data_IF_845973884853
#
_entry.id   IF_845973884853
#
_cell.length_a   1.000
_cell.length_b   1.000
_cell.length_c   1.000
_cell.angle_alpha   90.00
_cell.angle_beta   90.00
_cell.angle_gamma   90.00
#
_symmetry.space_group_name_H-M   'P 1'
#
loop_
_entity.id
_entity.type
_entity.pdbx_description
1 polymer ?
#
# COMPACT_ATOMS: atom_id res chain seq x y z
N UNK A 1 -91.55 -24.35 -20.60
CA UNK A 1 -90.30 -23.61 -19.42
C UNK A 1 -89.38 -23.85 -19.90
N UNK A 2 -88.60 -22.78 -20.43
CA UNK A 2 -87.15 -22.76 -20.73
C UNK A 2 -86.07 -22.36 -20.04
N UNK A 3 -85.05 -23.02 -19.53
CA UNK A 3 -83.70 -22.80 -19.05
C UNK A 3 -82.55 -22.38 -19.61
N UNK A 4 -82.46 -21.34 -19.63
CA UNK A 4 -80.79 -20.92 -20.51
C UNK A 4 -79.58 -21.31 -19.69
N UNK A 5 -78.96 -21.70 -19.99
CA UNK A 5 -77.32 -21.70 -18.92
C UNK A 5 -76.57 -20.28 -19.35
N UNK A 6 -76.28 -19.74 -18.08
CA UNK A 6 -75.40 -18.79 -18.16
C UNK A 6 -73.79 -19.27 -18.52
N UNK A 7 -73.08 -18.52 -19.78
CA UNK A 7 -71.99 -18.59 -20.14
C UNK A 7 -70.84 -18.02 -18.69
N UNK A 8 -70.25 -18.37 -18.52
CA UNK A 8 -69.36 -17.59 -17.23
C UNK A 8 -67.47 -17.44 -18.37
N UNK A 9 -67.59 -16.14 -18.76
CA UNK A 9 -65.93 -15.45 -19.10
C UNK A 9 -64.98 -15.78 -17.72
N UNK A 10 -63.69 -16.80 -18.24
CA UNK A 10 -62.58 -16.43 -17.73
C UNK A 10 -61.54 -15.92 -17.98
N UNK A 11 -61.55 -14.76 -17.49
CA UNK A 11 -60.55 -13.92 -17.49
C UNK A 11 -59.47 -14.89 -17.10
N UNK A 12 -58.54 -14.78 -18.27
CA UNK A 12 -56.99 -15.62 -18.27
C UNK A 12 -56.09 -13.89 -17.80
N UNK A 13 -55.68 -14.00 -16.74
CA UNK A 13 -54.27 -13.46 -16.60
C UNK A 13 -53.31 -13.57 -16.97
N UNK A 14 -51.98 -13.04 -18.04
CA UNK A 14 -50.92 -13.78 -18.57
C UNK A 14 -50.33 -12.96 -17.76
N UNK A 15 -49.69 -13.70 -16.60
CA UNK A 15 -47.99 -12.52 -16.35
C UNK A 15 -47.19 -12.80 -17.27
N UNK A 16 -46.49 -11.89 -17.69
CA UNK A 16 -45.90 -11.38 -18.78
C UNK A 16 -44.77 -11.34 -17.66
N UNK A 17 -43.52 -12.87 -17.54
CA UNK A 17 -42.49 -12.98 -16.24
C UNK A 17 -41.36 -12.11 -17.66
N UNK A 18 -41.03 -11.17 -17.54
CA UNK A 18 -39.61 -9.83 -17.59
C UNK A 18 -38.42 -10.79 -17.19
N UNK A 19 -38.17 -11.11 -18.18
CA UNK A 19 -36.99 -12.22 -17.79
C UNK A 19 -35.61 -10.69 -18.04
N UNK A 20 -35.25 -10.06 -16.68
CA UNK A 20 -34.33 -9.33 -17.08
C UNK A 20 -32.81 -10.24 -17.45
N UNK A 21 -32.51 -10.19 -18.63
CA UNK A 21 -30.98 -10.63 -18.66
C UNK A 21 -29.73 -9.65 -18.43
N UNK A 22 -29.33 -9.89 -17.03
CA UNK A 22 -28.24 -9.97 -16.69
C UNK A 22 -27.25 -9.95 -17.79
N UNK A 23 -26.70 -8.68 -18.26
CA UNK A 23 -25.60 -8.39 -19.24
C UNK A 23 -24.62 -8.96 -18.40
N UNK A 24 -23.26 -9.64 -19.44
CA UNK A 24 -22.34 -10.43 -18.89
C UNK A 24 -21.53 -9.33 -18.64
N UNK A 25 -21.43 -8.58 -16.89
CA UNK A 25 -20.13 -8.04 -16.67
C UNK A 25 -18.76 -8.25 -17.29
N UNK A 26 -18.24 -7.82 -18.45
CA UNK A 26 -17.04 -7.57 -18.61
C UNK A 26 -16.08 -7.34 -17.45
N UNK A 27 -15.23 -8.63 -17.20
CA UNK A 27 -14.36 -8.69 -16.45
C UNK A 27 -12.94 -7.83 -17.20
N UNK A 28 -12.47 -6.65 -16.79
CA UNK A 28 -11.45 -6.01 -17.05
C UNK A 28 -9.79 -6.43 -16.62
N UNK A 29 -8.84 -6.25 -16.93
CA UNK A 29 -7.95 -6.37 -16.31
C UNK A 29 -6.98 -5.11 -15.83
N UNK A 30 -7.44 -4.62 -14.70
CA UNK A 30 -6.81 -3.74 -14.57
C UNK A 30 -4.95 -3.12 -14.08
N UNK A 31 -4.80 -2.83 -14.89
CA UNK A 31 -3.03 -2.63 -14.77
C UNK A 31 -3.20 -1.43 -13.63
N UNK A 32 -1.99 -2.32 -12.39
CA UNK A 32 -2.08 -1.22 -11.12
C UNK A 32 -0.38 -1.22 -10.44
N UNK A 33 0.19 -0.27 -10.72
CA UNK A 33 1.29 -0.09 -10.39
C UNK A 33 1.44 0.55 -9.03
N UNK A 34 2.28 -0.25 -8.31
CA UNK A 34 2.31 -0.03 -7.01
C UNK A 34 3.54 -0.44 -5.99
N UNK A 35 3.99 0.69 -4.79
CA UNK A 35 5.09 0.82 -4.20
C UNK A 35 4.96 0.04 -3.02
N UNK A 36 6.00 -0.35 -2.81
CA UNK A 36 6.30 -1.25 -1.59
C UNK A 36 5.54 -1.35 -0.05
N UNK A 37 5.26 -0.05 0.21
CA UNK A 37 4.76 0.07 1.99
C UNK A 37 3.25 -0.20 1.95
N UNK A 38 2.34 -0.13 0.59
CA UNK A 38 1.38 -0.28 0.59
C UNK A 38 0.79 -1.77 0.05
N UNK A 39 1.98 -2.83 -0.90
CA UNK A 39 1.43 -3.61 -1.59
C UNK A 39 0.97 -5.30 -0.63
N UNK A 40 1.63 -4.74 0.40
CA UNK A 40 0.73 -6.14 1.37
C UNK A 40 -0.49 -6.04 1.84
N UNK A 41 -1.10 -4.82 1.98
CA UNK A 41 -2.42 -4.82 2.23
C UNK A 41 -2.73 -5.18 0.89
N UNK A 42 -2.37 -4.50 -0.14
CA UNK A 42 -3.38 -4.58 -1.26
C UNK A 42 -3.51 -6.25 -2.11
N UNK A 43 -2.32 -6.74 -1.66
CA UNK A 43 -2.51 -8.20 -1.88
C UNK A 43 -3.41 -9.09 -1.14
N UNK A 44 -3.86 -8.44 -0.03
CA UNK A 44 -4.35 -9.51 0.95
C UNK A 44 -6.03 -8.94 0.59
N UNK A 45 -6.16 -7.56 0.18
CA UNK A 45 -7.33 -7.49 -0.12
C UNK A 45 -7.96 -7.43 -1.65
N UNK A 46 -7.06 -7.67 -2.71
CA UNK A 46 -7.19 -7.93 -4.28
C UNK A 46 -7.96 -9.00 -4.45
N UNK A 47 -7.87 -10.20 -3.80
CA UNK A 47 -8.35 -10.90 -4.41
C UNK A 47 -9.99 -10.77 -3.64
N UNK A 48 -10.51 -10.30 -2.63
CA UNK A 48 -11.69 -10.18 -2.64
C UNK A 48 -12.47 -8.91 -3.51
N UNK A 49 -11.72 -8.05 -3.86
CA UNK A 49 -12.27 -6.91 -4.99
C UNK A 49 -12.59 -8.18 -6.47
N UNK A 50 -11.46 -8.79 -6.91
CA UNK A 50 -11.72 -9.75 -7.89
C UNK A 50 -12.77 -10.26 -8.27
N UNK A 51 -12.90 -11.20 -6.59
CA UNK A 51 -14.05 -11.98 -6.25
C UNK A 51 -15.89 -11.40 -6.63
N UNK A 52 -15.55 -9.72 -6.08
CA UNK A 52 -16.83 -8.51 -6.03
C UNK A 52 -17.10 -8.87 -7.15
N UNK A 53 -16.05 -8.07 -8.43
CA UNK A 53 -16.06 -7.69 -9.52
C UNK A 53 -16.39 -8.37 -11.02
N UNK A 54 -15.39 -9.28 -10.83
CA UNK A 54 -14.85 -10.24 -11.58
C UNK A 54 -13.25 -9.79 -12.42
N UNK A 55 -13.38 -8.57 -12.16
CA UNK A 55 -12.09 -7.98 -12.35
C UNK A 55 -10.62 -8.74 -12.12
N UNK A 56 -9.13 -8.72 -13.08
CA UNK A 56 -8.38 -9.16 -13.04
C UNK A 56 -7.28 -7.77 -12.39
N UNK A 57 -6.51 -8.38 -11.64
CA UNK A 57 -4.96 -6.95 -11.31
C UNK A 57 -3.80 -7.41 -11.41
N UNK A 58 -3.55 -6.86 -13.10
CA UNK A 58 -1.69 -6.85 -12.80
C UNK A 58 -1.51 -5.76 -12.14
N UNK A 59 -0.25 -6.17 -11.84
CA UNK A 59 -0.03 -5.87 -10.25
C UNK A 59 1.63 -5.39 -10.52
N UNK A 60 1.84 -4.40 -10.98
CA UNK A 60 3.27 -3.96 -11.95
C UNK A 60 3.99 -3.16 -10.28
N UNK A 61 4.78 -4.04 -9.60
CA UNK A 61 5.85 -3.06 -8.51
C UNK A 61 6.43 -2.30 -9.15
N UNK A 62 7.14 -0.63 -8.30
CA UNK A 62 7.93 0.09 -8.68
C UNK A 62 7.77 1.42 -7.62
N UNK A 63 9.61 1.89 -7.11
CA UNK A 63 9.66 3.03 -6.11
C UNK A 63 8.62 4.15 -6.62
N UNK A 64 8.47 4.75 -5.67
CA UNK A 64 7.09 5.62 -5.60
C UNK A 64 7.85 7.13 -6.09
N UNK A 65 9.24 6.87 -6.40
CA UNK A 65 10.46 8.11 -6.68
C UNK A 65 11.98 7.43 -7.02
N UNK A 66 12.51 8.70 -7.73
CA UNK A 66 13.95 8.14 -7.59
C UNK A 66 14.38 7.84 -9.21
N UNK A 67 15.83 7.29 -9.49
CA UNK A 67 16.17 7.20 -10.90
C UNK A 67 16.09 5.92 -10.89
N UNK A 68 15.30 5.39 -10.84
CA UNK A 68 15.53 3.86 -11.56
C UNK A 68 14.08 3.62 -12.41
N UNK A 69 14.44 3.26 -13.69
CA UNK A 69 13.72 2.76 -14.54
C UNK A 69 12.33 2.27 -14.09
N UNK A 70 12.32 1.80 -13.01
CA UNK A 70 10.99 1.03 -12.79
C UNK A 70 10.22 2.05 -11.95
N UNK A 71 10.77 3.57 -11.23
CA UNK A 71 9.91 4.31 -10.79
C UNK A 71 8.93 4.49 -11.44
N UNK A 72 7.37 5.08 -10.77
CA UNK A 72 6.41 4.58 -11.35
C UNK A 72 6.34 6.58 -12.16
N UNK A 73 6.86 6.87 -11.65
CA UNK A 73 6.88 8.75 -12.40
C UNK A 73 7.64 8.18 -13.40
N UNK A 74 8.98 7.57 -13.92
CA UNK A 74 9.75 7.34 -14.73
C UNK A 74 8.60 5.86 -15.90
N UNK A 75 8.16 5.31 -15.33
CA UNK A 75 7.04 4.22 -16.34
C UNK A 75 5.99 5.19 -17.09
N UNK A 76 5.54 6.33 -16.36
CA UNK A 76 4.80 6.73 -16.72
C UNK A 76 5.01 7.87 -17.55
N UNK A 77 6.24 8.59 -17.80
CA UNK A 77 7.19 9.47 -18.68
C UNK A 77 7.62 9.00 -19.75
N UNK A 78 7.32 7.23 -19.64
CA UNK A 78 7.66 6.63 -20.96
C UNK A 78 6.53 6.44 -21.41
N UNK A 79 4.89 6.80 -20.86
CA UNK A 79 3.82 6.34 -21.58
C UNK A 79 3.87 4.94 -21.64
N UNK A 80 4.20 4.28 -20.28
CA UNK A 80 3.58 3.23 -19.78
C UNK A 80 2.07 3.43 -19.29
N UNK A 81 1.04 2.34 -19.54
CA UNK A 81 -0.41 2.35 -19.56
C UNK A 81 -0.24 1.96 -18.07
N UNK A 82 -1.29 2.44 -16.81
CA UNK A 82 -1.87 2.33 -16.14
C UNK A 82 -3.51 2.26 -15.73
N UNK A 83 -4.07 1.98 -15.03
CA UNK A 83 -5.54 2.41 -14.75
C UNK A 83 -5.53 2.73 -13.21
N UNK A 84 -4.54 2.19 -12.10
CA UNK A 84 -4.19 2.84 -11.27
C UNK A 84 -2.72 3.07 -10.69
N UNK A 85 -2.41 4.06 -9.75
CA UNK A 85 -1.19 4.21 -9.50
C UNK A 85 -1.42 4.06 -7.74
N UNK A 86 -0.54 3.64 -7.18
CA UNK A 86 -0.69 3.35 -5.40
C UNK A 86 1.08 4.05 -5.08
N UNK A 87 0.73 4.99 -4.06
CA UNK A 87 2.37 5.55 -4.16
C UNK A 87 2.17 6.31 -3.17
N UNK A 88 3.54 6.86 -2.06
CA UNK A 88 3.60 7.37 -1.60
C UNK A 88 2.87 9.06 -2.10
N UNK A 89 2.49 9.67 -0.62
CA UNK A 89 0.92 10.88 -1.53
C UNK A 89 1.86 11.91 -1.77
N UNK A 90 2.80 12.73 -1.41
CA UNK A 90 3.91 14.01 -2.07
C UNK A 90 3.97 13.39 -3.37
N UNK A 91 4.43 12.23 -3.59
CA UNK A 91 4.83 12.26 -4.70
C UNK A 91 3.85 11.74 -6.14
N UNK A 92 2.84 11.39 -5.02
CA UNK A 92 1.33 11.64 -6.39
C UNK A 92 1.33 13.10 -6.15
N UNK A 93 1.39 13.79 -5.77
CA UNK A 93 0.81 15.30 -5.58
C UNK A 93 1.55 15.63 -7.11
N UNK A 94 2.78 15.22 -6.99
CA UNK A 94 3.83 15.81 -8.13
C UNK A 94 3.13 15.73 -9.63
N UNK A 95 2.84 14.17 -9.48
CA UNK A 95 2.66 13.58 -10.73
C UNK A 95 0.81 13.90 -10.91
N UNK A 96 -0.17 14.52 -10.19
CA UNK A 96 -0.96 15.32 -10.43
C UNK A 96 -0.82 16.64 -10.78
N UNK A 97 0.01 17.53 -10.31
CA UNK A 97 0.67 18.49 -10.76
C UNK A 97 1.27 18.90 -11.98
N UNK A 98 2.00 17.96 -12.31
CA UNK A 98 2.19 16.88 -14.06
C UNK A 98 1.46 17.06 -15.05
N UNK A 99 0.34 16.83 -14.09
CA UNK A 99 -0.71 16.48 -15.69
C UNK A 99 -0.70 14.98 -15.85
N UNK A 100 -0.06 14.40 -14.88
CA UNK A 100 0.05 12.91 -15.08
C UNK A 100 -1.08 11.75 -14.40
N UNK A 101 -1.74 12.62 -13.42
CA UNK A 101 -3.17 11.73 -12.51
C UNK A 101 -3.75 12.79 -12.47
N UNK A 102 -5.35 12.66 -12.74
CA UNK A 102 -6.37 12.53 -12.42
C UNK A 102 -6.67 13.25 -11.09
N UNK A 103 -6.67 14.76 -10.70
CA UNK A 103 -6.52 15.24 -9.63
C UNK A 103 -7.94 14.70 -8.68
N UNK A 104 -9.09 14.78 -8.98
CA UNK A 104 -10.26 14.47 -8.39
C UNK A 104 -9.95 12.90 -8.10
N UNK A 105 -9.79 12.18 -8.37
CA UNK A 105 -9.58 10.39 -8.42
C UNK A 105 -8.62 10.41 -7.20
N UNK A 106 -7.76 11.05 -6.34
CA UNK A 106 -7.08 10.94 -5.46
C UNK A 106 -7.15 10.57 -4.16
N UNK A 107 -6.85 9.12 -3.74
CA UNK A 107 -7.79 8.19 -2.70
C UNK A 107 -6.52 8.37 -1.31
N UNK A 108 -7.30 9.04 -0.43
CA UNK A 108 -5.51 8.11 0.92
C UNK A 108 -5.76 6.77 1.46
N UNK A 109 -5.04 6.46 1.27
CA UNK A 109 -5.23 4.75 1.38
C UNK A 109 -4.34 4.47 2.84
N UNK A 110 -3.47 4.73 3.54
CA UNK A 110 -3.04 4.63 4.63
C UNK A 110 -1.57 5.09 5.12
N UNK A 111 -1.28 5.43 6.49
CA UNK A 111 0.00 5.78 7.06
C UNK A 111 0.54 4.19 7.23
N UNK A 112 2.28 5.07 6.88
CA UNK A 112 2.77 3.60 7.05
C UNK A 112 4.16 4.77 8.21
N UNK A 113 4.48 3.99 9.46
CA UNK A 113 5.75 4.29 9.93
C UNK A 113 7.03 3.52 9.86
N UNK A 114 7.91 4.19 10.51
CA UNK A 114 9.40 3.57 10.47
C UNK A 114 9.12 2.55 11.47
N UNK A 115 9.62 1.59 11.43
CA UNK A 115 10.04 0.70 12.80
C UNK A 115 11.15 -0.08 12.57
N UNK A 116 12.00 -1.04 13.10
CA UNK A 116 13.06 -1.53 13.48
C UNK A 116 13.09 -2.82 14.02
N UNK A 117 13.75 -3.93 12.97
CA UNK A 117 13.57 -5.42 13.36
C UNK A 117 15.71 -5.79 13.67
N UNK A 118 15.91 -6.66 14.24
CA UNK A 118 17.22 -7.52 14.87
C UNK A 118 16.49 -8.81 13.77
N UNK A 119 17.57 -9.29 14.36
CA UNK A 119 17.79 -11.17 13.60
C UNK A 119 16.96 -12.03 14.57
N UNK A 120 16.01 -13.14 14.37
CA UNK A 120 15.82 -14.08 15.03
C UNK A 120 16.52 -14.21 16.17
N UNK A 121 16.28 -14.16 17.02
CA UNK A 121 16.87 -14.61 18.50
C UNK A 121 17.73 -13.62 19.01
N UNK A 122 17.93 -12.85 18.12
CA UNK A 122 18.75 -11.90 18.83
C UNK A 122 18.18 -11.25 19.94
N UNK A 123 18.91 -10.62 21.12
CA UNK A 123 18.23 -9.15 22.07
C UNK A 123 17.57 -8.05 21.22
N UNK A 124 16.23 -8.13 21.75
CA UNK A 124 15.00 -7.17 21.43
C UNK A 124 15.88 -6.17 21.99
N UNK A 125 16.16 -4.48 22.00
CA UNK A 125 16.36 -3.69 22.75
C UNK A 125 15.09 -2.90 22.72
N UNK A 126 14.79 -1.95 23.64
CA UNK A 126 13.84 -1.41 23.81
C UNK A 126 14.20 -0.12 22.78
N UNK A 127 12.97 0.40 22.31
CA UNK A 127 13.46 1.27 21.25
C UNK A 127 11.85 2.65 21.92
N UNK A 128 10.88 1.79 22.52
CA UNK A 128 9.96 3.43 22.76
C UNK A 128 10.00 4.44 23.24
N UNK A 129 11.54 4.61 23.49
CA UNK A 129 11.87 6.10 24.07
C UNK A 129 12.75 6.56 23.17
N UNK A 130 12.85 7.82 23.15
CA UNK A 130 13.79 8.59 21.95
C UNK A 130 15.33 8.14 22.71
N UNK A 131 15.73 7.70 24.28
CA UNK A 131 16.96 7.10 24.91
C UNK A 131 17.24 6.07 24.35
N UNK A 132 16.04 5.36 24.60
CA UNK A 132 16.25 4.01 24.00
C UNK A 132 16.84 3.61 22.83
N UNK A 133 16.05 4.25 21.55
CA UNK A 133 16.11 4.32 20.55
C UNK A 133 17.55 4.86 20.02
N UNK A 134 18.39 6.15 20.51
CA UNK A 134 19.48 6.24 20.72
C UNK A 134 20.46 5.35 21.35
N UNK A 135 20.51 4.44 22.73
CA UNK A 135 21.07 3.56 22.91
C UNK A 135 21.18 2.54 22.21
N UNK A 136 19.62 2.07 21.29
CA UNK A 136 20.05 0.79 20.43
C UNK A 136 20.65 1.14 19.22
N UNK A 137 20.90 2.27 18.75
CA UNK A 137 21.70 2.91 17.40
C UNK A 137 23.13 2.99 17.71
N UNK A 138 23.64 3.25 19.38
CA UNK A 138 24.78 3.53 19.88
C UNK A 138 25.41 2.27 20.16
N UNK A 139 24.51 1.16 20.45
CA UNK A 139 25.19 0.08 20.59
C UNK A 139 25.43 -0.98 19.32
N UNK A 140 24.47 -0.98 18.42
CA UNK A 140 24.52 -1.46 17.55
C UNK A 140 25.89 -1.67 16.82
N UNK A 141 26.55 -2.59 15.94
CA UNK A 141 27.47 -2.75 15.32
C UNK A 141 27.60 -2.10 13.85
N UNK A 142 26.32 -2.88 13.31
CA UNK A 142 25.72 -2.08 11.92
C UNK A 142 24.72 -1.65 11.88
N UNK A 143 24.03 -1.03 10.86
CA UNK A 143 22.51 -0.31 10.71
C UNK A 143 22.53 -0.55 9.47
N UNK A 144 21.34 -1.25 8.95
CA UNK A 144 20.70 -1.15 7.46
C UNK A 144 19.59 -0.38 7.47
N UNK A 145 19.48 0.68 6.66
CA UNK A 145 18.46 1.39 5.82
C UNK A 145 18.09 1.08 4.53
N UNK A 146 16.74 1.21 4.43
CA UNK A 146 16.27 1.35 2.85
C UNK A 146 16.60 2.47 1.66
N UNK A 147 16.63 2.17 0.35
CA UNK A 147 16.92 3.49 -0.42
C UNK A 147 15.48 3.96 -0.65
N UNK A 148 14.71 3.81 0.18
CA UNK A 148 13.13 4.34 -0.09
C UNK A 148 13.05 5.85 0.61
N UNK A 149 11.91 6.40 0.97
CA UNK A 149 11.37 7.63 1.66
C UNK A 149 11.76 7.11 3.32
N UNK A 150 11.82 6.13 3.85
CA UNK A 150 12.23 5.95 5.14
C UNK A 150 13.78 6.31 5.33
N UNK A 151 14.66 5.14 4.36
CA UNK A 151 15.57 5.45 4.62
C UNK A 151 16.49 6.93 4.36
N UNK A 152 15.91 7.57 3.50
CA UNK A 152 16.41 8.78 2.82
C UNK A 152 16.42 10.37 4.32
N UNK A 153 15.29 9.77 4.76
CA UNK A 153 14.38 10.47 6.30
C UNK A 153 15.57 9.92 7.52
N UNK A 154 16.26 8.76 7.42
CA UNK A 154 16.80 8.12 8.75
C UNK A 154 18.37 8.69 8.28
N UNK A 155 19.22 8.66 7.30
CA UNK A 155 19.74 9.26 6.74
C UNK A 155 20.40 10.82 7.18
N UNK A 156 19.05 11.00 7.06
CA UNK A 156 19.49 12.80 6.62
C UNK A 156 18.75 13.85 8.16
N UNK A 157 17.67 13.21 8.46
CA UNK A 157 16.95 13.70 9.68
C UNK A 157 17.00 13.04 11.08
N UNK A 158 16.83 11.44 10.81
CA UNK A 158 16.49 10.70 12.15
C UNK A 158 17.49 10.84 12.84
N UNK A 159 18.99 10.22 12.40
CA UNK A 159 20.01 10.70 12.88
C UNK A 159 20.50 11.74 13.64
N UNK A 160 20.63 12.69 13.10
CA UNK A 160 20.94 14.33 13.29
C UNK A 160 19.74 14.95 14.52
N UNK A 161 18.58 14.30 13.92
CA UNK A 161 17.38 14.77 15.27
C UNK A 161 17.48 13.92 16.64
N UNK A 162 18.55 12.89 16.56
CA UNK A 162 18.79 11.79 18.00
C UNK A 162 20.51 12.89 18.27
N UNK A 163 21.16 13.28 17.32
CA UNK A 163 22.24 13.58 18.21
C UNK A 163 23.13 12.54 18.22
N UNK A 164 23.26 11.58 16.96
CA UNK A 164 24.05 10.50 17.53
C UNK A 164 24.70 10.16 15.69
N UNK A 165 24.41 11.06 15.04
CA UNK A 165 24.84 11.33 13.70
C UNK A 165 26.46 11.05 13.10
N UNK A 166 27.11 11.23 13.78
CA UNK A 166 28.40 10.84 14.35
C UNK A 166 28.73 9.81 14.08
N UNK A 167 28.12 8.94 15.00
CA UNK A 167 28.73 7.79 16.33
C UNK A 167 27.95 6.71 15.52
N UNK A 168 26.73 7.14 14.51
CA UNK A 168 25.90 5.96 13.43
C UNK A 168 26.22 5.92 12.22
N UNK A 169 26.67 7.15 12.02
CA UNK A 169 26.92 7.08 10.36
C UNK A 169 28.11 6.19 9.99
N UNK A 170 29.18 6.08 10.29
CA UNK A 170 30.42 5.03 9.79
C UNK A 170 30.16 3.69 9.75
N UNK A 171 29.06 3.20 10.22
CA UNK A 171 28.17 1.80 10.89
C UNK A 171 27.29 1.44 10.15
N UNK A 172 26.23 2.77 9.16
CA UNK A 172 25.17 2.44 8.87
C UNK A 172 25.14 2.84 7.40
N UNK A 173 24.33 1.72 6.74
CA UNK A 173 24.79 1.55 5.13
C UNK A 173 23.30 1.43 4.81
N UNK A 174 23.14 2.11 3.45
CA UNK A 174 21.82 2.00 2.57
C UNK A 174 21.92 0.45 1.96
N UNK A 175 21.11 -0.02 1.82
CA UNK A 175 20.38 -1.09 1.16
C UNK A 175 19.64 -1.00 0.30
N UNK A 176 19.74 -1.10 -1.25
CA UNK A 176 19.45 -1.20 -2.14
C UNK A 176 18.52 -2.00 -2.87
N UNK A 177 17.32 -2.05 -3.22
CA UNK A 177 16.50 -2.65 -4.07
C UNK A 177 16.23 -3.99 -3.13
N UNK A 178 16.32 -4.21 -1.90
CA UNK A 178 15.93 -5.49 -1.48
C UNK A 178 15.45 -4.91 -0.04
N UNK A 179 15.03 -5.98 0.62
CA UNK A 179 14.34 -5.82 1.83
C UNK A 179 15.21 -5.57 2.95
N UNK A 180 15.22 -4.16 3.45
CA UNK A 180 16.10 -4.34 4.57
C UNK A 180 16.08 -5.54 5.63
N UNK A 181 15.29 -6.29 5.88
CA UNK A 181 14.74 -7.33 6.48
C UNK A 181 15.47 -8.32 6.76
N UNK A 182 15.71 -8.66 4.91
CA UNK A 182 16.25 -10.20 4.56
C UNK A 182 17.69 -10.02 4.66
N UNK A 183 18.77 -8.62 4.61
CA UNK A 183 19.95 -8.47 5.14
C UNK A 183 20.43 -8.69 6.51
N UNK A 184 19.04 -8.36 7.67
CA UNK A 184 19.19 -8.47 9.02
C UNK A 184 18.88 -10.20 9.35
N UNK A 185 18.33 -10.61 8.69
CA UNK A 185 17.95 -12.22 8.45
C UNK A 185 18.94 -13.07 8.45
N UNK A 186 20.04 -12.57 7.37
CA UNK A 186 21.22 -13.23 7.07
C UNK A 186 22.37 -12.76 7.80
N UNK A 187 22.26 -11.92 8.71
CA UNK A 187 23.18 -10.87 9.81
C UNK A 187 24.41 -10.67 8.73
N UNK A 188 23.95 -9.94 8.16
CA UNK A 188 24.86 -9.06 7.32
C UNK A 188 24.90 -7.72 8.23
N UNK A 189 23.49 -7.61 8.83
CA UNK A 189 23.43 -6.25 9.60
C UNK A 189 22.59 -6.06 10.77
N UNK A 190 23.29 -5.79 12.10
CA UNK A 190 22.77 -6.61 13.51
C UNK A 190 21.23 -5.85 13.60
N UNK A 191 21.22 -4.53 12.97
CA UNK A 191 19.77 -3.71 13.23
C UNK A 191 19.56 -3.48 11.42
N UNK A 192 17.79 -3.14 11.54
CA UNK A 192 16.96 -2.59 10.48
C UNK A 192 16.31 -2.27 10.74
N UNK A 193 16.02 -0.95 9.47
CA UNK A 193 14.95 0.14 9.79
C UNK A 193 14.01 -0.07 8.27
N UNK A 194 12.92 0.01 8.32
CA UNK A 194 12.22 0.38 6.87
C UNK A 194 10.62 0.77 7.08
N UNK A 195 9.88 0.89 6.14
CA UNK A 195 8.40 0.65 6.88
C UNK A 195 7.98 -0.36 7.34
N UNK A 196 7.26 -0.22 8.52
CA UNK A 196 7.12 -1.24 8.83
C UNK A 196 6.22 -2.57 8.37
N UNK A 197 5.50 -2.54 7.08
CA UNK A 197 4.46 -2.86 6.50
C UNK A 197 5.48 -3.70 5.40
N UNK A 198 6.61 -3.56 5.27
CA UNK A 198 8.04 -3.76 4.33
C UNK A 198 8.96 -4.69 5.20
N UNK A 199 8.90 -4.45 6.87
CA UNK A 199 9.49 -5.47 7.32
C UNK A 199 8.78 -6.62 8.14
N UNK A 200 7.39 -6.63 8.01
CA UNK A 200 6.51 -7.78 8.75
C UNK A 200 6.74 -8.97 7.99
N UNK A 201 6.48 -9.02 6.77
CA UNK A 201 6.65 -9.85 5.81
C UNK A 201 7.70 -10.77 5.81
N UNK A 202 9.01 -10.22 5.93
CA UNK A 202 9.72 -11.00 6.01
C UNK A 202 10.48 -12.16 7.01
N UNK A 203 11.04 -13.02 6.74
CA UNK A 203 11.13 -14.29 8.17
C UNK A 203 12.41 -14.30 8.22
N UNK A 204 12.80 -14.56 9.76
CA UNK A 204 14.49 -14.50 9.99
C UNK A 204 14.69 -13.43 10.75
N UNK A 205 13.62 -12.29 11.02
CA UNK A 205 13.59 -11.49 11.62
C UNK A 205 12.84 -11.32 12.75
N UNK A 206 13.19 -10.42 13.95
CA UNK A 206 12.04 -10.03 15.27
C UNK A 206 11.60 -8.99 15.25
N UNK A 207 10.62 -8.38 14.71
CA UNK A 207 10.41 -6.82 15.23
C UNK A 207 10.62 -5.81 16.06
N UNK A 208 11.13 -5.26 16.31
CA UNK A 208 11.11 -4.37 17.77
C UNK A 208 9.83 -3.67 18.20
N UNK A 209 10.02 -2.93 17.34
CA UNK A 209 9.24 -1.92 17.19
C UNK A 209 8.82 -0.53 16.41
N UNK A 210 7.66 0.56 16.55
CA UNK A 210 8.44 1.68 15.79
C UNK A 210 8.70 2.59 16.43
N UNK A 211 9.45 3.30 15.58
CA UNK A 211 10.38 4.60 16.05
C UNK A 211 9.78 5.19 17.00
N UNK A 212 10.14 6.05 17.94
CA UNK A 212 9.16 6.84 18.46
C UNK A 212 8.31 7.92 18.18
N UNK A 213 7.22 8.42 18.21
CA UNK A 213 6.62 9.42 17.93
C UNK A 213 7.08 10.77 17.22
N UNK A 214 8.14 11.22 17.99
CA UNK A 214 9.13 12.81 18.34
C UNK A 214 9.82 12.56 17.25
N UNK A 215 10.73 11.55 16.89
CA UNK A 215 11.90 11.23 15.94
C UNK A 215 11.33 10.12 14.61
N UNK A 216 9.85 10.16 14.59
CA UNK A 216 9.49 9.28 13.28
C UNK A 216 8.81 9.98 12.34
N UNK A 217 8.95 9.40 10.94
CA UNK A 217 8.61 10.27 9.33
C UNK A 217 7.49 9.08 9.23
N UNK A 218 6.23 9.67 9.65
CA UNK A 218 4.78 9.30 8.88
C UNK A 218 5.26 9.38 7.03
N UNK A 219 4.88 8.11 6.44
CA UNK A 219 4.60 8.10 5.09
C UNK A 219 3.32 7.95 4.74
N UNK A 220 2.51 9.21 4.42
CA UNK A 220 0.95 8.47 3.82
C UNK A 220 1.19 8.47 2.36
N UNK A 221 0.22 6.77 2.24
CA UNK A 221 -0.03 5.94 1.05
C UNK A 221 -1.20 6.86 0.14
N UNK A 222 -1.64 7.29 -0.72
CA UNK A 222 -2.55 7.43 -2.17
C UNK A 222 -1.99 6.81 -3.33
N UNK A 223 -3.69 6.77 -3.54
CA UNK A 223 -3.86 6.14 -4.96
C UNK A 223 -4.19 7.25 -5.69
N UNK A 224 -4.36 7.29 -6.81
CA UNK A 224 -5.01 7.81 -8.21
C UNK A 224 -4.81 7.12 -9.63
N UNK A 225 -5.56 7.79 -10.63
CA UNK A 225 -5.65 7.16 -11.99
C UNK A 225 -5.26 7.88 -12.56
N UNK A 226 -4.44 7.32 -13.51
CA UNK A 226 -3.57 7.84 -14.55
C UNK A 226 -4.13 8.83 -15.13
N UNK A 227 -4.13 9.51 -16.39
CA UNK A 227 -4.96 10.25 -17.51
C UNK A 227 -4.58 9.35 -18.76
N UNK A 228 -5.45 9.05 -19.38
CA UNK A 228 -5.33 8.16 -20.30
C UNK A 228 -5.35 6.63 -19.57
N UNK A 229 -5.70 6.60 -18.72
CA UNK A 229 -6.53 4.83 -17.79
C UNK A 229 -7.33 4.21 -18.98
N UNK A 230 -7.38 3.13 -19.38
CA UNK A 230 -8.25 2.55 -20.08
C UNK A 230 -9.77 2.06 -19.60
N UNK A 231 -9.62 1.44 -17.79
CA UNK A 231 -10.64 1.54 -17.28
C UNK A 231 -10.77 2.63 -15.64
N UNK A 232 -10.99 3.19 -16.01
CA UNK A 232 -11.08 4.51 -15.32
C UNK A 232 -12.14 4.91 -14.18
N UNK A 233 -13.28 3.52 -14.70
CA UNK A 233 -14.75 3.70 -13.70
C UNK A 233 -14.59 2.69 -12.32
N UNK A 234 -13.40 1.15 -13.28
CA UNK A 234 -13.01 0.30 -12.39
C UNK A 234 -11.85 0.59 -11.46
N UNK A 235 -11.13 1.61 -12.07
CA UNK A 235 -9.71 1.97 -11.26
C UNK A 235 -10.64 2.84 -9.75
N UNK A 236 -11.45 3.70 -10.73
CA UNK A 236 -11.98 4.29 -9.51
C UNK A 236 -12.97 3.44 -8.17
N UNK A 237 -13.51 2.02 -8.57
CA UNK A 237 -14.42 1.15 -7.78
C UNK A 237 -13.48 0.32 -6.49
N UNK A 238 -12.06 -0.28 -7.50
CA UNK A 238 -10.27 -0.33 -7.16
C UNK A 238 -9.81 0.37 -5.90
N UNK A 239 -10.26 1.68 -6.01
CA UNK A 239 -9.45 2.95 -4.91
C UNK A 239 -10.51 3.02 -3.71
N UNK A 240 -11.63 3.12 -4.15
CA UNK A 240 -12.63 3.17 -3.55
C UNK A 240 -12.51 2.37 -2.45
N UNK A 241 -12.91 1.06 -2.95
CA UNK A 241 -13.25 -0.21 -1.78
C UNK A 241 -11.43 -0.53 -0.95
N UNK A 242 -10.54 0.17 -1.96
CA UNK A 242 -8.96 -0.44 -0.35
C UNK A 242 -9.15 0.45 0.39
N UNK A 243 -9.49 1.78 0.03
CA UNK A 243 -10.12 2.65 1.08
C UNK A 243 -11.13 2.85 2.22
N UNK A 244 -11.87 1.77 1.89
CA UNK A 244 -13.38 1.66 2.52
C UNK A 244 -13.21 0.84 3.72
N UNK A 245 -13.88 1.23 5.05
CA UNK A 245 -14.11 1.40 6.14
C UNK A 245 -13.69 -0.45 6.37
N UNK A 246 -14.28 -1.92 5.34
CA UNK A 246 -14.24 -2.93 5.54
C UNK A 246 -12.48 -2.92 5.17
N UNK A 247 -11.89 -2.51 4.30
CA UNK A 247 -10.15 -2.93 4.03
C UNK A 247 -9.65 -2.34 5.25
N UNK A 248 -9.88 -1.53 6.18
CA UNK A 248 -9.29 -1.43 7.22
C UNK A 248 -8.59 -2.34 8.10
N UNK A 249 -9.08 -3.32 8.72
CA UNK A 249 -8.61 -4.27 9.96
C UNK A 249 -7.70 -4.74 8.92
N UNK A 250 -7.57 -5.21 7.76
CA UNK A 250 -6.23 -5.82 6.73
C UNK A 250 -5.47 -4.73 6.76
N UNK A 251 -5.54 -3.63 6.34
CA UNK A 251 -4.80 -2.67 6.55
C UNK A 251 -3.78 -2.26 7.85
N UNK A 252 -4.61 -2.36 8.76
CA UNK A 252 -3.85 -2.45 9.73
C UNK A 252 -3.21 -3.39 10.70
N UNK A 253 -3.30 -4.94 10.05
CA UNK A 253 -2.92 -6.40 10.23
C UNK A 253 -1.22 -6.36 9.68
N UNK A 254 -1.87 -5.23 8.08
CA UNK A 254 0.07 -5.34 7.74
C UNK A 254 1.02 -4.31 8.39
N UNK A 255 0.82 -4.00 9.38
CA UNK A 255 1.58 -3.05 10.11
C UNK A 255 0.98 -1.71 9.35
N UNK A 256 0.28 -0.95 9.12
CA UNK A 256 -0.17 0.13 8.04
C UNK A 256 -1.08 0.82 9.72
N UNK A 257 -1.45 1.93 8.84
CA UNK A 257 -2.34 2.62 10.25
C UNK A 257 -3.57 3.41 9.28
N UNK A 258 -4.49 3.06 9.89
CA UNK A 258 -5.50 3.52 8.96
C UNK A 258 -5.88 5.02 9.15
N UNK A 259 -6.22 5.48 7.97
CA UNK A 259 -6.43 6.82 7.83
C UNK A 259 -7.85 7.71 7.90
N UNK A 260 -8.56 6.32 7.61
CA UNK A 260 -10.09 6.72 8.18
C UNK A 260 -10.77 6.95 9.74
N UNK A 261 -11.09 7.55 10.01
CA UNK A 261 -12.14 7.70 11.32
C UNK A 261 -12.17 6.62 11.56
N UNK A 262 -12.45 5.99 12.74
CA UNK A 262 -13.00 5.18 13.04
C UNK A 262 -14.42 5.29 13.64
#
# INVERSE_FOLDING_TARGET
MHARPLLGRAAGWLAAATLAAALPAHADELRVMISGGFIAAYQQLGPGFTAATGDTLDTIPGPSMGQSKEAIPNRLARGEKADVVIMVGYALDRLIQEGKVIPASRVELADSRIGMVVRAGAPKPDIGTVDGLKDALLCAKSVAYSDSASGVYIEKEMFRKLGVEAQVKPKASMVPRIPVASVVANGDYEVGFQQVAELLPVPGVTYVGKVPESVQSVTRFAGGIPVGADHPDDAKQLLDYLASPQAQPVVRATGLDSVTAN
#
